data_IF_469940913194
#
_entry.id   IF_469940913194
#
_cell.length_a   1.000
_cell.length_b   1.000
_cell.length_c   1.000
_cell.angle_alpha   90.00
_cell.angle_beta   90.00
_cell.angle_gamma   90.00
#
_symmetry.space_group_name_H-M   'P 1'
#
loop_
_entity.id
_entity.type
_entity.pdbx_description
1 polymer ?
#
# COMPACT_ATOMS: atom_id res chain seq x y z
N UNK A 1 34.71 -48.80 20.99
CA UNK A 1 33.49 -48.32 20.35
C UNK A 1 32.63 -47.85 20.93
N UNK A 2 33.41 -46.03 20.31
CA UNK A 2 32.50 -44.96 19.82
C UNK A 2 32.64 -44.54 18.30
N UNK A 3 32.20 -45.07 17.18
CA UNK A 3 32.90 -43.93 15.96
C UNK A 3 31.49 -43.77 15.08
N UNK A 4 30.19 -45.08 15.34
CA UNK A 4 28.98 -44.73 14.59
C UNK A 4 27.64 -43.12 14.71
N UNK A 5 28.47 -43.32 15.72
CA UNK A 5 27.52 -41.56 16.62
C UNK A 5 27.45 -40.66 15.63
N UNK A 6 28.37 -40.38 15.15
CA UNK A 6 28.87 -38.93 14.52
C UNK A 6 28.54 -38.71 12.85
N UNK A 7 28.02 -39.93 12.18
CA UNK A 7 27.55 -39.71 10.86
C UNK A 7 25.47 -39.60 11.03
N UNK A 8 25.47 -40.01 11.95
CA UNK A 8 24.14 -40.01 12.22
C UNK A 8 23.66 -38.35 12.76
N UNK A 9 24.55 -38.12 13.84
CA UNK A 9 24.71 -36.60 14.39
C UNK A 9 24.82 -35.78 13.35
N UNK A 10 25.68 -35.61 12.17
CA UNK A 10 26.36 -35.10 11.23
C UNK A 10 24.70 -34.56 10.01
N UNK A 11 24.49 -35.42 9.57
CA UNK A 11 23.60 -35.38 9.14
C UNK A 11 21.85 -34.67 9.40
N UNK A 12 21.53 -35.41 10.84
CA UNK A 12 20.11 -34.48 11.79
C UNK A 12 20.68 -33.02 11.59
N UNK A 13 21.93 -32.65 12.04
CA UNK A 13 22.69 -31.36 11.53
C UNK A 13 22.22 -30.32 10.74
N UNK A 14 22.57 -30.93 10.05
CA UNK A 14 22.38 -30.56 8.24
C UNK A 14 20.86 -30.55 7.62
N UNK A 15 20.40 -31.33 8.13
CA UNK A 15 18.96 -31.47 7.78
C UNK A 15 18.22 -30.27 8.86
N UNK A 16 18.29 -29.93 10.16
CA UNK A 16 17.90 -29.07 10.70
C UNK A 16 18.16 -27.46 10.47
N UNK A 17 19.54 -27.33 10.01
CA UNK A 17 20.04 -26.15 9.22
C UNK A 17 19.16 -25.90 8.06
N UNK A 18 18.83 -26.54 6.86
CA UNK A 18 18.26 -26.47 5.84
C UNK A 18 16.57 -26.32 6.04
N UNK A 19 16.11 -27.20 7.25
CA UNK A 19 15.15 -26.79 7.33
C UNK A 19 14.76 -25.56 7.80
N UNK A 20 15.31 -24.86 8.51
CA UNK A 20 15.38 -23.85 9.15
C UNK A 20 15.38 -22.57 7.86
N UNK A 21 16.31 -22.95 7.24
CA UNK A 21 16.43 -21.86 5.62
C UNK A 21 15.13 -22.23 5.47
N UNK A 22 14.77 -23.55 5.08
CA UNK A 22 13.58 -23.17 4.52
C UNK A 22 12.09 -22.51 5.00
N UNK A 23 11.80 -23.03 6.21
CA UNK A 23 11.06 -21.74 7.02
C UNK A 23 11.13 -20.79 6.91
N UNK A 24 12.62 -19.79 6.74
CA UNK A 24 12.96 -18.43 7.25
C UNK A 24 11.97 -18.28 5.47
N UNK A 25 12.55 -18.46 4.38
CA UNK A 25 11.73 -19.07 3.19
C UNK A 25 10.74 -18.90 2.86
N UNK A 26 10.02 -19.64 3.37
CA UNK A 26 8.39 -19.85 3.16
C UNK A 26 7.86 -18.56 4.17
N UNK A 27 8.25 -18.15 5.33
CA UNK A 27 7.63 -17.17 6.18
C UNK A 27 8.01 -15.55 5.39
N UNK A 28 9.16 -15.49 4.70
CA UNK A 28 9.76 -14.14 4.17
C UNK A 28 8.74 -14.19 2.84
N UNK A 29 8.46 -15.30 1.76
CA UNK A 29 7.72 -14.99 0.97
C UNK A 29 6.51 -14.92 1.34
N UNK A 30 5.77 -15.34 2.25
CA UNK A 30 4.57 -14.82 2.52
C UNK A 30 4.12 -13.66 2.85
N UNK A 31 5.14 -13.15 3.75
CA UNK A 31 5.00 -11.76 3.90
C UNK A 31 4.89 -10.62 3.00
N UNK A 32 6.00 -10.80 2.16
CA UNK A 32 6.02 -9.93 0.88
C UNK A 32 4.80 -10.25 -0.01
N UNK A 33 4.34 -11.39 -0.16
CA UNK A 33 2.92 -11.63 -0.85
C UNK A 33 1.78 -10.94 -0.25
N UNK A 34 1.50 -11.47 1.22
CA UNK A 34 0.71 -10.15 2.17
C UNK A 34 0.49 -8.57 1.48
N UNK A 35 1.75 -8.12 2.00
CA UNK A 35 2.18 -6.87 1.77
C UNK A 35 1.94 -6.86 0.18
N UNK A 36 2.15 -7.62 -0.92
CA UNK A 36 1.72 -7.04 -1.99
C UNK A 36 0.10 -6.49 -2.68
N UNK A 37 -0.45 -7.95 -1.81
CA UNK A 37 -2.07 -8.13 -1.81
C UNK A 37 -2.50 -6.85 -1.13
N UNK A 38 -1.95 -6.27 0.21
CA UNK A 38 -2.20 -5.11 0.56
C UNK A 38 -2.30 -3.66 -0.71
N UNK A 39 -0.86 -3.54 -0.92
CA UNK A 39 -0.77 -2.61 -1.71
C UNK A 39 -1.54 -2.49 -2.94
N UNK A 40 -2.06 -3.84 -3.47
CA UNK A 40 -3.03 -3.63 -4.51
C UNK A 40 -4.36 -3.18 -4.16
N UNK A 41 -4.57 -4.13 -3.10
CA UNK A 41 -5.90 -3.95 -2.78
C UNK A 41 -6.05 -1.80 -2.32
N UNK A 42 -5.15 -1.41 -2.01
CA UNK A 42 -4.72 0.38 -1.45
C UNK A 42 -4.66 0.84 -3.38
N UNK A 43 -4.59 0.50 -4.36
CA UNK A 43 -4.58 0.91 -6.01
C UNK A 43 -6.11 0.28 -6.06
N UNK A 44 -6.90 -0.20 -5.51
CA UNK A 44 -8.03 -0.75 -6.63
C UNK A 44 -8.80 0.65 -5.95
N UNK A 45 -8.72 0.82 -4.69
CA UNK A 45 -9.57 2.06 -3.42
C UNK A 45 -9.30 2.77 -4.19
N UNK A 46 -7.67 3.60 -4.32
CA UNK A 46 -7.55 4.71 -4.84
C UNK A 46 -8.01 4.87 -7.02
N UNK A 47 -7.51 3.83 -7.07
CA UNK A 47 -8.21 4.15 -8.80
C UNK A 47 -10.21 4.18 -8.64
N UNK A 48 -10.47 3.38 -7.75
CA UNK A 48 -12.22 4.09 -7.94
C UNK A 48 -12.71 5.40 -7.21
N UNK A 49 -11.84 5.81 -6.67
CA UNK A 49 -11.68 7.56 -6.00
C UNK A 49 -11.40 8.36 -7.41
N UNK A 50 -9.95 7.92 -7.94
CA UNK A 50 -9.58 8.55 -8.94
C UNK A 50 -10.66 8.83 -10.21
N UNK A 51 -11.23 7.68 -10.57
CA UNK A 51 -12.64 7.79 -11.62
C UNK A 51 -13.60 8.59 -11.32
N UNK A 52 -13.73 8.64 -10.16
CA UNK A 52 -14.69 9.49 -9.40
C UNK A 52 -14.85 10.96 -9.27
N UNK A 53 -13.06 11.32 -9.05
CA UNK A 53 -12.16 12.56 -9.73
C UNK A 53 -12.56 13.38 -10.62
N UNK A 54 -12.08 12.32 -11.82
CA UNK A 54 -12.22 12.27 -13.25
C UNK A 54 -13.06 13.25 -13.52
N UNK A 55 -14.91 12.55 -12.76
CA UNK A 55 -15.96 12.58 -13.33
C UNK A 55 -16.04 14.46 -12.64
N UNK A 56 -15.89 14.57 -11.48
CA UNK A 56 -16.63 15.30 -10.57
C UNK A 56 -15.56 16.88 -10.52
N UNK A 57 -14.19 16.53 -10.83
CA UNK A 57 -13.10 17.44 -11.19
C UNK A 57 -12.17 17.83 -9.90
N UNK A 58 -12.62 17.05 -8.21
CA UNK A 58 -12.16 17.13 -7.54
C UNK A 58 -12.43 15.73 -6.18
N UNK A 59 -12.26 15.34 -5.43
CA UNK A 59 -12.37 14.53 -4.70
C UNK A 59 -13.18 15.22 -3.63
N UNK A 60 -14.62 15.11 -3.64
CA UNK A 60 -15.74 16.26 -2.75
C UNK A 60 -15.05 15.04 -1.22
N UNK A 61 -16.11 16.20 -0.15
CA UNK A 61 -16.38 15.60 1.06
C UNK A 61 -16.80 14.41 1.38
N UNK A 62 -17.74 14.13 0.61
CA UNK A 62 -18.78 12.40 1.01
C UNK A 62 -17.57 11.33 0.37
N UNK A 63 -16.87 11.72 -0.78
CA UNK A 63 -16.20 10.60 -1.14
C UNK A 63 -14.70 10.08 -0.32
N UNK A 64 -14.42 12.05 0.23
CA UNK A 64 -13.41 11.33 1.11
C UNK A 64 -13.52 10.63 2.21
N UNK A 65 -14.96 10.86 3.02
CA UNK A 65 -15.18 9.94 4.07
C UNK A 65 -15.25 9.00 3.73
N UNK A 66 -15.91 8.22 2.15
CA UNK A 66 -16.36 6.78 2.07
C UNK A 66 -14.89 6.12 1.86
N UNK A 67 -14.18 7.39 1.16
CA UNK A 67 -12.55 6.82 0.89
C UNK A 67 -11.85 6.27 2.29
N UNK A 68 -11.98 7.03 3.48
CA UNK A 68 -11.28 6.87 4.55
C UNK A 68 -12.09 5.44 5.00
N UNK A 69 -13.30 5.23 4.59
CA UNK A 69 -14.35 4.27 5.75
C UNK A 69 -13.49 2.51 4.46
N UNK A 70 -13.48 3.01 3.38
CA UNK A 70 -12.80 1.97 2.47
C UNK A 70 -11.80 1.63 2.95
N UNK A 71 -10.79 2.51 3.34
CA UNK A 71 -9.26 1.92 3.64
C UNK A 71 -9.42 1.31 5.03
N UNK A 72 -10.16 2.07 6.28
CA UNK A 72 -10.43 1.41 7.57
C UNK A 72 -11.04 -0.38 6.95
N UNK A 73 -12.08 -0.29 6.31
CA UNK A 73 -12.69 -1.79 5.87
C UNK A 73 -11.65 -2.41 5.74
N UNK A 74 -10.22 -1.94 4.78
CA UNK A 74 -9.61 -3.01 4.13
C UNK A 74 -8.62 -3.36 5.37
N UNK A 75 -8.57 -2.80 6.58
CA UNK A 75 -7.21 -3.00 7.05
C UNK A 75 -6.02 -2.46 7.37
N UNK A 76 -6.48 -1.13 6.95
CA UNK A 76 -5.46 0.16 7.28
C UNK A 76 -6.10 0.97 8.36
N UNK A 77 -4.80 1.43 8.83
CA UNK A 77 -5.47 2.64 10.22
C UNK A 77 -5.57 3.61 9.50
N UNK A 78 -7.00 4.20 9.70
CA UNK A 78 -7.38 5.48 9.53
C UNK A 78 -7.05 6.95 9.96
N UNK A 79 -6.53 7.18 10.84
CA UNK A 79 -5.36 8.06 11.32
C UNK A 79 -4.42 8.13 10.41
N UNK A 80 -3.68 7.13 10.08
CA UNK A 80 -2.90 7.01 8.89
C UNK A 80 -2.98 7.38 7.58
N UNK A 81 -3.70 7.77 7.34
CA UNK A 81 -4.25 8.22 5.61
C UNK A 81 -3.69 9.49 5.27
N UNK A 82 -3.18 9.75 4.92
CA UNK A 82 -2.53 10.81 4.67
C UNK A 82 -2.70 11.19 2.75
N UNK A 83 -4.36 12.54 2.66
CA UNK A 83 -4.23 12.61 1.28
C UNK A 83 -3.76 13.80 0.44
N UNK A 84 -2.91 13.78 -0.54
CA UNK A 84 -2.69 14.87 -1.15
C UNK A 84 -3.00 14.86 -2.62
N UNK A 85 -3.19 15.94 -2.84
CA UNK A 85 -3.60 16.22 -4.25
C UNK A 85 -5.07 17.22 -4.48
N UNK A 86 -5.90 16.56 -5.23
CA UNK A 86 -7.16 17.90 -6.01
C UNK A 86 -7.96 17.19 -4.95
N UNK A 87 -7.79 17.72 -3.49
CA UNK A 87 -8.70 17.32 -2.90
C UNK A 87 -10.07 18.62 -2.19
N UNK A 88 -11.32 18.21 -1.76
CA UNK A 88 -11.86 19.59 -1.33
C UNK A 88 -11.50 19.66 -0.12
N UNK A 89 -11.34 19.25 1.20
CA UNK A 89 -10.67 19.37 2.29
C UNK A 89 -9.36 20.20 2.41
N UNK A 90 -8.47 20.03 1.45
CA UNK A 90 -7.21 20.89 1.19
C UNK A 90 -7.55 21.86 0.82
N UNK A 91 -8.80 22.53 0.32
CA UNK A 91 -8.92 23.62 -0.38
C UNK A 91 -8.44 23.86 -2.04
N UNK A 92 -8.42 22.56 -2.56
CA UNK A 92 -8.12 22.23 -4.06
C UNK A 92 -9.35 22.55 -4.69
N UNK A 93 -9.42 23.81 -5.46
CA UNK A 93 -10.35 24.15 -6.63
C UNK A 93 -10.74 22.85 -7.37
N UNK A 94 -11.88 22.72 -7.76
CA UNK A 94 -12.79 21.88 -9.04
C UNK A 94 -12.16 22.24 -10.18
N UNK A 95 -11.36 21.10 -10.90
CA UNK A 95 -10.68 20.66 -11.92
C UNK A 95 -11.37 20.43 -13.50
N UNK A 96 -11.43 21.69 -14.15
CA UNK A 96 -12.34 21.17 -15.34
C UNK A 96 -11.54 21.04 -16.99
N UNK A 97 -12.77 20.31 -17.47
CA UNK A 97 -11.84 20.02 -18.84
C UNK A 97 -11.28 21.25 -19.71
N UNK A 98 -10.25 21.27 -20.20
CA UNK A 98 -9.50 21.95 -21.16
C UNK A 98 -8.90 21.56 -21.81
N UNK A 99 -9.60 21.38 -23.20
CA UNK A 99 -9.47 21.10 -24.67
C UNK A 99 -8.15 22.16 -25.29
N UNK A 100 -7.64 22.99 -24.68
CA UNK A 100 -6.67 23.99 -25.15
C UNK A 100 -5.36 23.76 -23.90
N UNK A 101 -5.68 23.24 -22.93
CA UNK A 101 -4.49 22.98 -22.16
C UNK A 101 -4.72 21.73 -21.34
N UNK A 102 -4.68 20.99 -21.54
CA UNK A 102 -4.69 19.54 -20.86
C UNK A 102 -3.70 19.34 -19.48
N UNK A 103 -2.65 20.05 -19.54
CA UNK A 103 -1.76 20.08 -17.83
C UNK A 103 -2.79 20.70 -17.11
N UNK A 104 -3.83 21.81 -17.67
CA UNK A 104 -4.59 22.21 -16.45
C UNK A 104 -5.91 21.24 -16.08
N UNK A 105 -5.79 20.29 -16.67
CA UNK A 105 -7.16 19.42 -16.41
C UNK A 105 -6.89 17.99 -15.40
N UNK A 106 -5.72 17.85 -15.23
CA UNK A 106 -5.39 17.22 -14.49
C UNK A 106 -5.90 16.93 -12.88
N UNK A 107 -6.64 15.48 -12.47
CA UNK A 107 -6.92 15.52 -11.13
C UNK A 107 -5.51 14.07 -10.25
N UNK A 108 -5.09 14.78 -9.60
CA UNK A 108 -4.30 13.83 -8.34
C UNK A 108 -4.77 13.76 -7.44
N UNK A 109 -4.42 12.23 -7.02
CA UNK A 109 -4.49 11.57 -5.71
C UNK A 109 -3.60 10.75 -5.74
N UNK A 110 -2.68 10.89 -4.34
CA UNK A 110 -2.28 10.21 -3.78
C UNK A 110 -2.75 10.28 -2.15
N UNK A 111 -2.16 9.04 -1.62
CA UNK A 111 -2.99 8.06 -0.67
C UNK A 111 -1.74 7.42 0.14
N UNK A 112 -1.05 8.03 1.47
CA UNK A 112 -0.20 6.88 1.98
C UNK A 112 -1.13 6.52 3.36
N UNK A 113 -0.92 5.41 3.44
CA UNK A 113 -1.45 4.65 4.40
C UNK A 113 -0.72 3.09 5.30
N UNK A 114 -1.05 3.02 6.38
CA UNK A 114 -0.10 2.15 7.41
C UNK A 114 -1.34 1.17 7.67
N UNK A 115 -0.60 -0.31 7.53
CA UNK A 115 -1.15 -1.88 7.47
C UNK A 115 -1.67 -1.79 8.98
N UNK A 116 -3.10 -2.48 9.57
CA UNK A 116 -3.26 -2.40 10.72
C UNK A 116 -1.91 -3.40 11.61
N UNK A 117 -1.51 -4.78 10.58
CA UNK A 117 -0.45 -5.79 10.87
C UNK A 117 0.53 -5.33 10.29
N UNK A 118 1.47 -5.55 11.10
CA UNK A 118 2.71 -5.32 11.29
C UNK A 118 3.45 -6.42 9.62
N UNK A 119 4.15 -6.34 8.95
CA UNK A 119 4.75 -7.77 8.61
C UNK A 119 5.74 -8.68 9.70
N UNK A 120 6.08 -9.52 9.71
CA UNK A 120 6.93 -10.46 10.73
C UNK A 120 8.17 -10.31 10.71
N UNK A 121 8.89 -10.72 9.15
CA UNK A 121 10.14 -11.16 9.08
C UNK A 121 10.37 -9.67 8.05
N UNK A 122 9.77 -9.60 7.25
CA UNK A 122 10.04 -8.13 5.91
C UNK A 122 10.23 -7.30 6.48
N UNK A 123 9.22 -6.88 7.44
CA UNK A 123 9.67 -5.26 8.28
C UNK A 123 10.77 -5.09 9.07
N UNK A 124 11.34 -6.61 9.77
CA UNK A 124 12.30 -6.16 10.53
C UNK A 124 13.53 -6.43 9.76
N UNK A 125 13.91 -7.19 8.50
CA UNK A 125 14.79 -7.45 7.54
C UNK A 125 15.21 -5.94 6.98
N UNK A 126 13.87 -5.82 6.27
CA UNK A 126 14.92 -4.62 5.64
C UNK A 126 14.18 -3.49 6.62
N UNK A 127 15.23 -3.26 7.31
CA UNK A 127 15.81 -2.23 8.73
C UNK A 127 16.30 -0.72 7.79
N UNK A 128 15.19 -0.03 7.61
CA UNK A 128 15.28 1.33 7.70
C UNK A 128 15.23 2.06 8.32
N UNK A 129 16.21 2.54 9.10
CA UNK A 129 16.52 3.43 10.40
C UNK A 129 15.21 3.78 10.82
N UNK A 130 15.24 3.93 11.93
CA UNK A 130 14.37 5.29 12.95
C UNK A 130 13.02 5.13 12.54
N UNK A 131 12.43 4.64 13.97
CA UNK A 131 10.94 4.89 14.70
C UNK A 131 9.48 4.98 13.64
N UNK A 132 9.32 4.89 12.31
CA UNK A 132 7.81 4.37 11.05
C UNK A 132 7.67 3.43 11.15
N UNK A 133 6.55 3.81 11.07
CA UNK A 133 5.60 2.46 10.85
C UNK A 133 5.70 2.56 8.96
N UNK A 134 5.31 1.13 8.71
CA UNK A 134 5.56 0.64 7.48
C UNK A 134 4.54 1.47 6.72
N UNK A 135 4.71 2.05 5.88
CA UNK A 135 3.77 3.27 4.95
C UNK A 135 3.59 2.39 3.44
N UNK A 136 2.47 2.26 3.08
CA UNK A 136 2.02 1.87 1.57
C UNK A 136 1.90 3.44 0.78
N UNK A 137 2.32 3.58 -0.09
CA UNK A 137 2.22 5.09 -0.61
C UNK A 137 1.82 4.33 -2.02
N UNK A 138 0.26 4.88 -2.94
CA UNK A 138 -0.12 4.75 -3.70
C UNK A 138 -0.72 6.32 -4.47
N UNK A 139 -0.21 6.55 -5.73
CA UNK A 139 -0.46 7.59 -6.43
C UNK A 139 -0.85 7.49 -7.77
N UNK A 140 -2.13 8.49 -8.18
CA UNK A 140 -2.46 8.32 -9.66
C UNK A 140 -3.20 9.79 -9.63
N UNK A 141 -3.27 9.73 -11.21
CA UNK A 141 -3.48 10.91 -12.38
C UNK A 141 -4.42 10.75 -13.29
N UNK A 142 -5.59 11.94 -13.13
CA UNK A 142 -6.52 11.37 -14.39
C UNK A 142 -6.71 13.19 -14.81
N UNK A 143 -7.22 12.73 -16.16
CA UNK A 143 -7.92 14.31 -17.08
C UNK A 143 -9.34 14.52 -16.35
N UNK A 144 -9.56 15.00 -15.88
CA UNK A 144 -11.06 15.75 -15.96
C UNK A 144 -11.90 15.93 -16.75
N UNK A 145 -12.80 15.28 -16.96
CA UNK A 145 -13.43 15.19 -17.69
C UNK A 145 -14.61 16.60 -17.63
N UNK A 146 -15.20 17.01 -16.40
CA UNK A 146 -16.05 18.04 -16.03
C UNK A 146 -16.26 18.86 -17.03
N UNK A 147 -17.41 19.37 -17.47
CA UNK A 147 -17.52 20.61 -18.19
C UNK A 147 -17.99 21.97 -17.52
N UNK A 148 -17.29 23.11 -17.62
CA UNK A 148 -18.07 24.37 -16.85
C UNK A 148 -19.80 24.32 -17.32
N UNK A 149 -20.85 24.13 -16.36
CA UNK A 149 -21.84 24.55 -16.16
C UNK A 149 -22.27 25.96 -16.65
#
# INVERSE_FOLDING_TARGET
MIKEDQRGSVLSVEFLIVTIMVVILAFGAMDYWLIQVKAQHAEHIKNYYLDRMRVEGHLTATDEVGLLDRFEDAGFKRESVVLEGTVASLGAARVLRNVADPTTSEVALRVKVQPNTKPFLMGRLLRVDSEGEFEIVVAGRALSERVAE
#
